data_IF_229523835381
#
_entry.id   IF_229523835381
#
_cell.length_a   1.000
_cell.length_b   1.000
_cell.length_c   1.000
_cell.angle_alpha   90.00
_cell.angle_beta   90.00
_cell.angle_gamma   90.00
#
_symmetry.space_group_name_H-M   'P 1'
#
loop_
_entity.id
_entity.type
_entity.pdbx_description
1 polymer ?
#
# COMPACT_ATOMS: atom_id res chain seq x y z
N UNK A 1 -38.18 -0.58 -13.53
CA UNK A 1 -37.11 -0.92 -14.02
C UNK A 1 -36.66 -2.41 -13.45
N UNK A 2 -36.74 -3.32 -14.64
CA UNK A 2 -36.71 -4.63 -14.37
C UNK A 2 -34.86 -4.99 -14.74
N UNK A 3 -34.47 -5.49 -13.32
CA UNK A 3 -32.93 -6.21 -13.95
C UNK A 3 -32.96 -7.34 -13.75
N UNK A 4 -33.09 -8.04 -15.58
CA UNK A 4 -32.94 -9.28 -15.93
C UNK A 4 -31.54 -9.53 -15.73
N UNK A 5 -31.14 -10.47 -14.43
CA UNK A 5 -30.44 -11.09 -14.50
C UNK A 5 -30.64 -12.69 -15.16
N UNK A 6 -29.86 -12.82 -16.56
CA UNK A 6 -29.92 -14.06 -17.08
C UNK A 6 -28.79 -14.99 -16.55
N UNK A 7 -29.47 -16.37 -15.56
CA UNK A 7 -28.73 -16.77 -14.93
C UNK A 7 -28.04 -17.72 -16.10
N UNK A 8 -26.80 -18.23 -16.26
CA UNK A 8 -25.57 -18.89 -17.48
C UNK A 8 -26.29 -19.99 -17.00
N UNK A 9 -26.67 -21.08 -18.36
CA UNK A 9 -26.74 -22.38 -18.52
C UNK A 9 -25.65 -23.00 -17.78
N UNK A 10 -26.54 -24.68 -17.01
CA UNK A 10 -25.89 -25.53 -16.24
C UNK A 10 -24.73 -25.77 -17.42
N UNK A 11 -24.30 -25.67 -18.48
CA UNK A 11 -23.31 -26.23 -19.58
C UNK A 11 -22.31 -25.84 -20.43
N UNK A 12 -22.64 -24.11 -19.79
CA UNK A 12 -21.64 -23.14 -20.07
C UNK A 12 -20.40 -23.09 -19.22
N UNK A 13 -19.25 -22.87 -20.11
CA UNK A 13 -17.92 -23.04 -19.70
C UNK A 13 -17.92 -21.58 -19.05
N UNK A 14 -16.82 -22.23 -17.86
CA UNK A 14 -16.42 -20.83 -16.61
C UNK A 14 -15.51 -20.07 -17.31
N UNK A 15 -15.80 -18.38 -17.70
CA UNK A 15 -15.41 -17.88 -18.31
C UNK A 15 -15.41 -16.63 -17.01
N UNK A 16 -14.13 -15.84 -17.06
CA UNK A 16 -13.33 -15.18 -16.57
C UNK A 16 -14.07 -13.80 -16.96
N UNK A 17 -14.93 -13.08 -16.13
CA UNK A 17 -15.71 -12.17 -16.71
C UNK A 17 -14.41 -10.80 -17.14
N UNK A 18 -15.05 -10.08 -18.23
CA UNK A 18 -14.38 -8.99 -18.60
C UNK A 18 -14.78 -7.53 -18.12
N UNK A 19 -15.58 -7.33 -17.12
CA UNK A 19 -16.04 -6.30 -16.41
C UNK A 19 -15.14 -5.24 -16.41
N UNK A 20 -15.50 -4.45 -16.12
CA UNK A 20 -14.04 -3.41 -15.56
C UNK A 20 -14.13 -3.50 -14.13
N UNK A 21 -15.07 -3.95 -13.59
CA UNK A 21 -15.24 -4.24 -12.01
C UNK A 21 -13.97 -5.47 -11.92
N UNK A 22 -13.95 -6.28 -12.85
CA UNK A 22 -13.34 -7.45 -12.81
C UNK A 22 -11.88 -7.54 -12.96
N UNK A 23 -12.12 -6.18 -13.90
CA UNK A 23 -10.28 -5.71 -14.49
C UNK A 23 -9.73 -5.12 -13.18
N UNK A 24 -10.79 -4.25 -12.34
CA UNK A 24 -10.43 -3.34 -11.19
C UNK A 24 -9.81 -4.03 -9.85
N UNK A 25 -10.55 -5.15 -9.76
CA UNK A 25 -9.99 -6.43 -9.07
C UNK A 25 -9.08 -7.14 -9.12
N UNK A 26 -8.56 -7.91 -10.47
CA UNK A 26 -7.52 -8.09 -10.79
C UNK A 26 -6.21 -7.21 -10.54
N UNK A 27 -6.25 -5.70 -10.62
CA UNK A 27 -5.79 -4.95 -10.83
C UNK A 27 -5.10 -4.94 -9.34
N UNK A 28 -5.95 -4.31 -8.32
CA UNK A 28 -5.50 -4.56 -7.28
C UNK A 28 -5.02 -5.92 -6.75
N UNK A 29 -5.22 -7.37 -7.21
CA UNK A 29 -4.73 -8.20 -6.76
C UNK A 29 -2.87 -8.19 -7.45
N UNK A 30 -3.02 -7.68 -8.41
CA UNK A 30 -1.17 -7.66 -8.76
C UNK A 30 -0.41 -6.36 -7.97
N UNK A 31 -1.09 -5.23 -7.81
CA UNK A 31 -0.44 -4.49 -6.90
C UNK A 31 -0.50 -4.72 -4.92
N UNK A 32 -1.41 -5.22 -4.85
CA UNK A 32 -0.85 -6.18 -3.58
C UNK A 32 0.23 -7.37 -3.57
N UNK A 33 0.15 -8.49 -4.65
CA UNK A 33 1.39 -9.06 -4.50
C UNK A 33 2.33 -8.41 -4.92
N UNK A 34 2.73 -7.46 -5.85
CA UNK A 34 3.88 -6.85 -5.99
C UNK A 34 4.20 -5.88 -4.52
N UNK A 35 3.47 -5.68 -3.94
CA UNK A 35 3.58 -5.17 -2.29
C UNK A 35 4.06 -5.66 -1.65
N UNK A 36 3.80 -7.05 -1.47
CA UNK A 36 3.99 -8.35 -0.96
C UNK A 36 5.45 -8.70 -0.94
N UNK A 37 5.66 -8.93 -2.43
CA UNK A 37 6.81 -9.18 -2.69
C UNK A 37 8.29 -8.08 -2.37
N UNK A 38 7.70 -6.58 -3.02
CA UNK A 38 8.35 -5.42 -2.40
C UNK A 38 8.36 -5.73 -0.68
N UNK A 39 7.67 -6.22 0.85
CA UNK A 39 8.02 -6.03 1.70
C UNK A 39 8.57 -7.34 1.98
N UNK A 40 8.50 -8.37 1.42
CA UNK A 40 9.02 -10.10 1.59
C UNK A 40 10.87 -9.13 1.07
N UNK A 41 11.08 -9.01 -0.13
CA UNK A 41 12.03 -8.55 0.12
C UNK A 41 12.98 -8.01 0.90
N UNK A 42 11.94 -6.63 1.40
CA UNK A 42 12.48 -5.47 2.70
C UNK A 42 13.01 -6.71 3.66
N UNK A 43 12.00 -7.27 4.10
CA UNK A 43 12.04 -8.50 5.05
C UNK A 43 13.92 -9.26 5.05
N UNK A 44 14.02 -9.38 4.04
CA UNK A 44 14.62 -10.24 3.56
C UNK A 44 16.44 -9.79 3.69
N UNK A 45 15.89 -8.39 3.25
CA UNK A 45 17.60 -7.28 3.58
C UNK A 45 17.50 -6.99 5.00
N UNK A 46 16.56 -7.34 5.88
CA UNK A 46 16.09 -6.69 7.07
C UNK A 46 16.66 -7.43 8.22
N UNK A 47 17.36 -8.74 8.18
CA UNK A 47 17.62 -9.36 9.53
C UNK A 47 18.48 -8.76 10.66
N UNK A 48 19.62 -8.60 10.03
CA UNK A 48 21.07 -7.66 10.88
C UNK A 48 20.89 -6.43 9.90
N UNK A 49 20.68 -5.18 10.84
CA UNK A 49 21.02 -3.74 10.22
C UNK A 49 22.44 -3.31 11.50
N UNK A 50 23.25 -2.28 10.81
CA UNK A 50 23.99 -1.54 11.53
C UNK A 50 23.36 -0.56 12.41
N UNK A 51 23.33 -0.49 13.96
CA UNK A 51 22.79 0.32 14.65
C UNK A 51 24.38 1.22 15.37
N UNK A 52 24.61 2.21 15.56
CA UNK A 52 25.21 2.64 16.39
C UNK A 52 25.27 2.75 18.02
N UNK A 53 26.18 2.37 18.54
CA UNK A 53 25.74 2.51 20.40
C UNK A 53 26.77 2.95 20.79
N UNK A 54 26.54 3.63 22.02
CA UNK A 54 27.92 3.79 22.65
C UNK A 54 28.35 2.55 23.78
N UNK A 55 29.64 2.62 23.71
CA UNK A 55 30.55 1.30 24.47
C UNK A 55 31.16 2.13 25.35
N UNK A 56 31.56 2.36 26.67
CA UNK A 56 32.45 3.36 27.43
C UNK A 56 32.50 4.43 26.81
N UNK A 57 31.57 5.21 26.28
CA UNK A 57 31.51 6.89 26.02
C UNK A 57 31.95 6.56 24.75
N UNK A 58 32.22 5.53 23.73
CA UNK A 58 32.66 6.14 22.43
C UNK A 58 31.62 5.14 21.45
N UNK A 59 30.94 5.67 20.34
CA UNK A 59 30.17 5.78 19.19
C UNK A 59 30.35 4.16 18.56
N UNK A 60 30.18 3.18 18.60
CA UNK A 60 30.41 1.53 17.38
C UNK A 60 29.25 1.35 17.06
N UNK A 61 29.46 1.19 15.99
CA UNK A 61 28.82 0.58 14.85
C UNK A 61 29.22 -0.98 15.12
N UNK A 62 27.50 -1.46 15.41
CA UNK A 62 27.50 -2.52 15.62
C UNK A 62 26.35 -3.33 14.81
N UNK A 63 26.50 -4.84 14.30
CA UNK A 63 26.09 -5.52 13.26
C UNK A 63 25.19 -5.93 13.99
N UNK A 64 23.48 -6.06 14.47
CA UNK A 64 22.83 -6.58 15.41
C UNK A 64 21.22 -6.90 14.50
N UNK A 65 20.79 -7.96 15.16
CA UNK A 65 19.38 -8.55 14.82
C UNK A 65 18.60 -7.57 15.00
N UNK A 66 17.65 -7.38 13.80
CA UNK A 66 16.07 -6.49 13.57
C UNK A 66 15.21 -7.62 14.88
N UNK A 67 15.03 -8.50 14.59
CA UNK A 67 13.84 -9.14 15.03
C UNK A 67 14.48 -9.18 17.02
N UNK A 68 15.07 -9.21 17.26
CA UNK A 68 15.78 -9.22 18.51
C UNK A 68 15.86 -7.69 19.08
N UNK A 69 15.94 -6.79 18.22
CA UNK A 69 16.53 -5.39 18.94
C UNK A 69 15.04 -4.80 19.19
N UNK A 70 14.08 -5.33 18.30
CA UNK A 70 12.16 -5.02 18.36
C UNK A 70 11.83 -5.47 19.62
N UNK A 71 11.99 -6.70 19.53
CA UNK A 71 12.04 -7.71 20.89
C UNK A 71 12.63 -6.63 22.04
N UNK A 72 13.12 -6.29 22.42
CA UNK A 72 14.25 -5.57 23.37
C UNK A 72 14.09 -4.28 23.80
N UNK A 73 13.16 -4.01 22.64
CA UNK A 73 12.55 -2.12 22.62
C UNK A 73 11.11 -2.12 22.92
N UNK A 74 10.21 -3.65 22.65
CA UNK A 74 9.14 -3.94 22.88
C UNK A 74 8.27 -3.18 21.20
N UNK A 75 8.60 -3.21 20.46
CA UNK A 75 8.88 -2.78 19.25
C UNK A 75 8.09 -3.91 18.52
N UNK A 76 6.74 -3.51 17.62
CA UNK A 76 5.66 -4.44 16.97
C UNK A 76 7.09 -5.29 16.31
N UNK A 77 6.36 -6.55 15.41
CA UNK A 77 7.20 -7.40 14.43
C UNK A 77 6.84 -7.03 12.82
N UNK A 78 5.79 -5.60 13.13
CA UNK A 78 5.78 -5.19 11.66
C UNK A 78 6.62 -3.96 11.42
N UNK A 79 6.50 -3.18 10.31
CA UNK A 79 7.25 -1.97 10.21
C UNK A 79 6.11 -0.83 10.64
N UNK A 80 6.65 -0.07 11.28
CA UNK A 80 5.76 1.22 12.00
C UNK A 80 5.71 2.08 11.04
N UNK A 81 6.93 1.91 9.63
CA UNK A 81 6.76 2.92 8.46
C UNK A 81 5.57 2.52 7.72
N UNK A 82 4.85 3.63 7.36
CA UNK A 82 3.46 3.73 5.91
C UNK A 82 4.54 3.58 4.91
N UNK A 83 3.83 2.69 4.13
CA UNK A 83 4.63 2.51 2.62
C UNK A 83 4.38 3.64 2.03
N UNK A 84 5.13 4.46 1.33
CA UNK A 84 5.65 5.68 0.66
C UNK A 84 4.93 5.65 -0.17
N UNK A 85 3.85 6.46 -0.18
CA UNK A 85 2.83 7.19 -0.81
C UNK A 85 3.05 8.60 -1.47
N UNK A 86 3.68 8.26 -2.67
CA UNK A 86 3.66 9.42 -3.60
C UNK A 86 2.62 10.32 -3.83
N UNK A 87 2.85 11.99 -3.93
CA UNK A 87 2.19 13.16 -3.86
C UNK A 87 0.93 12.37 -5.25
N UNK A 88 -0.35 12.21 -5.27
CA UNK A 88 -1.03 11.99 -6.07
C UNK A 88 -0.89 13.01 -6.81
N UNK A 89 -0.17 13.10 -8.24
CA UNK A 89 -0.30 14.27 -9.40
C UNK A 89 -1.55 14.64 -9.75
N UNK A 90 -2.60 14.68 -9.38
CA UNK A 90 -3.82 14.59 -9.69
C UNK A 90 -3.50 16.41 -9.25
N UNK A 91 -3.25 16.80 -10.70
CA UNK A 91 -3.87 18.60 -10.73
C UNK A 91 -4.97 18.78 -10.28
N UNK A 92 -4.81 19.06 -8.69
CA UNK A 92 -6.38 19.92 -8.45
C UNK A 92 -6.49 21.14 -9.57
N UNK A 93 -7.39 21.51 -10.15
CA UNK A 93 -7.55 22.41 -10.71
C UNK A 93 -7.88 23.52 -9.86
N UNK A 94 -7.29 24.44 -10.07
CA UNK A 94 -7.19 25.72 -9.25
C UNK A 94 -8.75 25.94 -9.01
N UNK A 95 -9.07 25.91 -7.35
CA UNK A 95 -10.29 26.29 -7.28
C UNK A 95 -11.02 27.17 -8.28
N UNK A 96 -12.10 27.32 -8.96
CA UNK A 96 -13.15 27.87 -9.71
C UNK A 96 -12.89 29.18 -9.21
N UNK A 97 -12.12 30.16 -9.80
CA UNK A 97 -12.54 31.17 -9.87
C UNK A 97 -13.70 31.89 -9.56
N UNK A 98 -13.88 32.62 -7.94
CA UNK A 98 -14.60 33.55 -7.08
C UNK A 98 -15.70 34.08 -8.54
N UNK A 99 -16.82 33.39 -8.82
CA UNK A 99 -18.12 33.94 -9.28
C UNK A 99 -18.68 34.71 -8.53
N UNK A 100 -18.59 35.48 -9.24
CA UNK A 100 -19.59 37.29 -8.89
C UNK A 100 -21.10 36.51 -8.52
N UNK A 101 -21.54 36.75 -7.01
CA UNK A 101 -23.19 36.04 -6.68
C UNK A 101 -23.85 37.28 -7.56
N UNK A 102 -24.58 36.69 -8.13
CA UNK A 102 -25.16 37.24 -8.88
C UNK A 102 -26.73 37.31 -8.57
N UNK A 103 -27.13 38.68 -7.82
CA UNK A 103 -28.46 39.21 -7.27
C UNK A 103 -29.63 38.56 -8.20
N UNK A 104 -30.29 37.70 -7.61
CA UNK A 104 -31.19 37.76 -8.72
C UNK A 104 -32.70 38.42 -7.69
N UNK A 105 -33.08 39.22 -8.70
CA UNK A 105 -34.23 40.11 -8.78
C UNK A 105 -35.40 39.14 -8.81
#
# INVERSE_FOLDING_TARGET
>A
MSVQQARLPEEAPIQTPDDATFRQLQWIDQQEEAMEQENTNQASHGEYQTVRVIFEGVPIPLRMNVADLRLALGLPSYSLRPPYRAPSNNAIPDPEVNMDDIDHR
#
